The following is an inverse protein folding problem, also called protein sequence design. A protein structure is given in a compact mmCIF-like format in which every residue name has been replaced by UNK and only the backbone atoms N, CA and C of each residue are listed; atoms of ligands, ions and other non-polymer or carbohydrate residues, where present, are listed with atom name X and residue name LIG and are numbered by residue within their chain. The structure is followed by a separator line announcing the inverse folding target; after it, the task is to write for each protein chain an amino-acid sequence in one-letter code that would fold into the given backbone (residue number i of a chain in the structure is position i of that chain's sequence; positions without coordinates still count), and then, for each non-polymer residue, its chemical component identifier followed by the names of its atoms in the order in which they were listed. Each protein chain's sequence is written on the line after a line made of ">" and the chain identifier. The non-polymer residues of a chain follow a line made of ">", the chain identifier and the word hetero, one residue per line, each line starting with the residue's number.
data_IF_382962768180
#
_entry.id   IF_382962768180
#
_cell.length_a   1.000
_cell.length_b   1.000
_cell.length_c   1.000
_cell.angle_alpha   90.00
_cell.angle_beta   90.00
_cell.angle_gamma   90.00
#
_symmetry.space_group_name_H-M   'P 1'
#
loop_
_entity.id
_entity.type
_entity.pdbx_description
1 polymer ?
#
# COMPACT_ATOMS: atom_id res chain seq x y z
N UNK A 1 -14.50 -18.98 -12.40
CA UNK A 1 -14.30 -17.72 -13.01
C UNK A 1 -13.07 -16.94 -11.70
N UNK A 2 -11.72 -16.60 -12.86
CA UNK A 2 -10.78 -16.16 -12.34
C UNK A 2 -11.48 -14.82 -11.44
N UNK A 3 -11.21 -14.36 -10.16
CA UNK A 3 -11.19 -13.32 -9.49
C UNK A 3 -10.13 -12.59 -9.37
N UNK A 4 -10.12 -11.04 -10.04
CA UNK A 4 -9.05 -9.96 -9.92
C UNK A 4 -8.77 -9.46 -8.53
N UNK A 5 -7.97 -9.54 -8.06
CA UNK A 5 -7.50 -8.43 -6.89
C UNK A 5 -6.93 -6.99 -7.59
N UNK A 6 -7.39 -6.06 -7.01
CA UNK A 6 -7.13 -4.44 -7.41
C UNK A 6 -6.42 -3.67 -6.30
N UNK A 7 -5.26 -3.35 -6.29
CA UNK A 7 -4.22 -2.40 -5.64
C UNK A 7 -3.96 -1.11 -5.62
N UNK A 8 -3.35 -0.63 -5.10
CA UNK A 8 -2.91 0.69 -5.32
C UNK A 8 -1.49 1.00 -4.54
N UNK A 9 -0.95 1.33 -4.96
CA UNK A 9 0.51 2.07 -4.22
C UNK A 9 0.57 3.10 -3.76
N UNK A 10 0.62 3.50 -2.55
CA UNK A 10 1.04 4.91 -1.75
C UNK A 10 2.42 5.24 -1.59
N UNK A 11 2.89 6.51 -1.72
CA UNK A 11 4.21 6.38 -1.43
C UNK A 11 4.65 8.00 -0.81
N UNK A 12 5.62 7.89 -0.86
CA UNK A 12 6.22 9.30 -0.50
C UNK A 12 7.87 8.88 -0.52
N UNK A 13 8.63 9.66 -1.44
CA UNK A 13 10.14 9.29 -1.72
C UNK A 13 10.36 7.70 -1.52
N UNK A 14 10.81 7.27 -0.62
CA UNK A 14 12.00 6.07 -0.62
C UNK A 14 10.47 5.00 0.13
N UNK A 15 9.24 5.09 0.61
CA UNK A 15 8.64 4.90 1.55
C UNK A 15 7.53 4.24 1.03
N UNK A 16 7.01 3.14 1.11
CA UNK A 16 5.41 2.89 0.37
C UNK A 16 4.69 2.04 0.96
N UNK A 17 2.95 2.36 0.99
CA UNK A 17 2.81 1.20 1.16
C UNK A 17 1.43 0.82 0.24
N UNK A 18 1.76 -0.04 -0.51
CA UNK A 18 0.34 -1.35 -1.31
C UNK A 18 -0.37 -1.60 -0.74
N UNK A 19 -2.04 -0.89 -1.25
CA UNK A 19 -2.77 -1.23 -0.25
C UNK A 19 -4.01 -2.18 -0.96
N UNK A 20 -5.13 -3.21 -0.86
CA UNK A 20 -6.14 -3.78 -1.25
C UNK A 20 -6.91 -3.13 -1.31
N UNK A 21 -7.54 -2.49 -2.92
CA UNK A 21 -8.97 -1.64 -2.94
C UNK A 21 -9.97 -2.75 -3.84
N UNK A 22 -9.85 -3.43 -3.80
CA UNK A 22 -10.51 -4.62 -4.64
C UNK A 22 -10.50 -6.39 -4.46
N UNK A 23 -11.20 -7.11 -4.37
CA UNK A 23 -10.47 -8.31 -4.25
C UNK A 23 -11.49 -9.17 -5.21
N UNK A 24 -12.37 -9.14 -5.78
CA UNK A 24 -13.49 -10.17 -6.91
C UNK A 24 -13.57 -9.28 -7.66
N UNK A 25 -12.54 -8.19 -8.55
CA UNK A 25 -12.74 -8.16 -10.05
C UNK A 25 -13.23 -9.54 -10.84
N UNK A 26 -14.19 -9.20 -11.72
CA UNK A 26 -14.62 -10.66 -13.04
C UNK A 26 -13.49 -10.64 -14.35
N UNK A 27 -13.13 -9.09 -14.67
CA UNK A 27 -12.55 -9.47 -15.51
C UNK A 27 -10.95 -8.39 -15.36
N UNK A 28 -9.93 -8.49 -16.04
CA UNK A 28 -8.75 -8.09 -15.56
C UNK A 28 -9.15 -6.20 -15.94
N UNK A 29 -9.88 -5.98 -17.13
CA UNK A 29 -10.45 -4.61 -17.74
C UNK A 29 -11.11 -4.05 -16.48
N UNK A 30 -11.60 -4.88 -15.61
CA UNK A 30 -12.58 -4.44 -14.47
C UNK A 30 -11.80 -3.38 -13.52
N UNK A 31 -10.71 -4.72 -13.21
CA UNK A 31 -9.97 -4.65 -11.78
C UNK A 31 -8.85 -3.26 -12.62
N UNK A 32 -8.31 -3.25 -13.36
CA UNK A 32 -7.55 -2.23 -13.89
C UNK A 32 -8.28 -0.91 -13.85
N UNK A 33 -9.43 -0.67 -14.16
CA UNK A 33 -10.43 0.43 -14.17
C UNK A 33 -10.51 1.23 -12.61
N UNK A 34 -10.74 -0.01 -11.66
CA UNK A 34 -10.56 0.40 -10.13
C UNK A 34 -9.68 1.01 -9.91
N UNK A 35 -8.53 0.23 -10.62
CA UNK A 35 -7.37 0.59 -10.09
C UNK A 35 -6.64 2.22 -10.51
N UNK A 36 -7.69 2.45 -11.17
CA UNK A 36 -7.11 3.82 -12.12
C UNK A 36 -7.66 4.56 -12.01
N UNK A 37 -8.73 4.55 -10.98
CA UNK A 37 -9.69 5.78 -10.54
C UNK A 37 -9.22 6.89 -9.50
N UNK A 38 -9.64 7.94 -9.52
CA UNK A 38 -9.57 8.95 -8.63
C UNK A 38 -9.77 9.01 -7.02
N UNK A 39 -9.84 8.03 -6.83
CA UNK A 39 -10.85 7.48 -5.55
C UNK A 39 -9.57 7.39 -4.73
N UNK A 40 -8.32 6.62 -5.19
CA UNK A 40 -7.50 6.76 -4.18
C UNK A 40 -6.21 7.73 -4.32
N UNK A 41 -6.33 8.69 -5.02
CA UNK A 41 -5.06 9.26 -4.70
C UNK A 41 -4.63 9.40 -3.44
N UNK A 42 -4.99 10.08 -2.57
CA UNK A 42 -4.49 10.06 -1.52
C UNK A 42 -4.73 9.57 0.01
N UNK A 43 -3.46 9.13 1.09
CA UNK A 43 -3.93 8.40 2.33
C UNK A 43 -3.66 9.20 3.02
N UNK A 44 -4.35 8.60 4.27
CA UNK A 44 -3.78 9.64 5.30
C UNK A 44 -3.15 8.33 6.41
N UNK A 45 -1.89 8.00 7.07
CA UNK A 45 -1.45 7.07 7.51
C UNK A 45 -1.43 7.38 8.98
N UNK A 46 -2.40 7.22 10.14
CA UNK A 46 -2.44 7.37 11.15
C UNK A 46 -1.52 5.94 11.99
N UNK A 47 -1.22 5.99 13.12
CA UNK A 47 -0.03 5.48 14.19
C UNK A 47 -1.57 4.02 14.12
N UNK A 48 -2.66 3.87 14.09
CA UNK A 48 -3.75 2.64 14.03
C UNK A 48 -4.39 2.14 12.69
N UNK A 49 -4.53 3.06 11.85
CA UNK A 49 -5.26 2.90 10.78
C UNK A 49 -4.41 4.02 9.60
N UNK A 50 -4.97 3.53 8.12
CA UNK A 50 -4.76 4.35 6.97
C UNK A 50 -6.07 4.73 6.53
N UNK A 51 -6.48 6.26 6.16
CA UNK A 51 -7.71 6.41 5.51
C UNK A 51 -7.36 6.96 4.28
N UNK A 52 -8.24 6.52 3.40
CA UNK A 52 -8.32 6.97 2.17
C UNK A 52 -9.27 8.44 1.55
N UNK A 53 -8.41 9.34 1.36
CA UNK A 53 -9.79 10.74 0.76
C UNK A 53 -10.15 10.09 -0.70
N UNK A 54 -11.61 10.62 -0.52
CA UNK A 54 -12.64 10.05 -2.12
C UNK A 54 -12.91 8.91 -2.02
N UNK A 55 -12.94 8.13 -0.89
CA UNK A 55 -13.67 6.73 -1.10
C UNK A 55 -13.87 6.44 0.78
N UNK A 56 -14.76 5.74 0.77
CA UNK A 56 -15.21 5.44 2.15
C UNK A 56 -14.14 4.23 2.36
N UNK A 57 -12.94 4.21 1.99
CA UNK A 57 -11.61 3.06 2.39
C UNK A 57 -11.01 3.41 3.85
N UNK A 58 -10.72 2.55 5.34
CA UNK A 58 -10.09 2.52 5.99
C UNK A 58 -9.45 1.29 6.13
N UNK A 59 -8.46 1.00 6.16
CA UNK A 59 -7.44 -0.02 6.61
C UNK A 59 -6.73 0.16 7.98
N UNK A 60 -7.17 -0.84 8.78
CA UNK A 60 -7.38 -0.85 10.26
C UNK A 60 -5.19 -1.38 10.42
N UNK A 61 -4.99 -1.47 10.87
CA UNK A 61 -3.05 -2.32 11.76
C UNK A 61 -3.43 -3.28 11.97
N UNK A 62 -4.76 -3.85 11.87
CA UNK A 62 -5.00 -5.09 12.33
C UNK A 62 -5.08 -6.12 11.22
N UNK A 63 -6.03 -5.48 10.14
CA UNK A 63 -6.36 -6.13 8.64
C UNK A 63 -4.69 -6.50 7.60
N UNK A 64 -4.05 -7.20 7.99
CA UNK A 64 -2.92 -7.62 7.31
C UNK A 64 -2.70 -8.08 6.27
N UNK A 65 -4.38 -8.48 6.22
CA UNK A 65 -4.37 -9.13 4.34
C UNK A 65 -4.84 -8.02 3.53
N UNK A 66 -5.03 -6.20 3.85
CA UNK A 66 -5.02 -5.55 3.25
C UNK A 66 -4.05 -4.45 3.01
N UNK A 67 -2.68 -4.48 2.95
CA UNK A 67 -1.59 -3.98 2.90
C UNK A 67 0.00 -4.43 2.85
N UNK A 68 0.38 -3.50 2.41
CA UNK A 68 2.23 -4.59 2.97
C UNK A 68 2.84 -3.14 2.56
N UNK A 69 3.40 -2.48 3.59
CA UNK A 69 4.97 -1.61 3.76
C UNK A 69 6.23 -2.25 3.42
N UNK A 70 6.99 -1.05 2.49
CA UNK A 70 8.10 -1.49 1.66
C UNK A 70 8.93 0.16 2.11
N UNK A 71 10.01 -0.09 2.36
CA UNK A 71 11.13 1.29 2.06
C UNK A 71 12.38 0.43 1.28
N UNK A 72 12.44 1.47 0.70
CA UNK A 72 13.99 1.30 -0.16
C UNK A 72 14.98 1.74 0.89
N UNK A 73 15.77 1.47 1.19
CA UNK A 73 16.86 2.20 2.08
C UNK A 73 17.74 2.83 1.65
N UNK A 74 18.25 2.63 0.06
CA UNK A 74 18.87 3.00 -1.32
C UNK A 74 18.48 3.65 -2.18
N UNK A 75 18.85 4.90 -2.41
CA UNK A 75 18.74 5.46 -3.53
C UNK A 75 18.65 4.82 -4.76
N UNK A 76 18.27 4.58 -5.52
CA UNK A 76 18.30 3.90 -6.63
C UNK A 76 17.60 4.36 -7.82
N UNK A 77 17.59 5.25 -8.93
CA UNK A 77 17.44 5.52 -9.97
C UNK A 77 16.41 4.65 -10.88
N UNK A 78 16.67 3.35 -10.96
CA UNK A 78 15.53 2.56 -11.04
C UNK A 78 15.39 1.00 -9.93
N UNK A 79 14.22 1.57 -9.35
CA UNK A 79 13.93 0.67 -8.23
C UNK A 79 12.96 -0.16 -8.72
N UNK A 80 13.67 -1.56 -8.31
CA UNK A 80 12.87 -2.70 -8.81
C UNK A 80 12.26 -3.68 -7.38
N UNK A 81 11.25 -4.26 -7.32
CA UNK A 81 10.57 -5.09 -6.01
C UNK A 81 11.45 -5.63 -5.23
N UNK A 82 12.52 -6.34 -5.18
CA UNK A 82 13.86 -6.85 -5.22
C UNK A 82 14.75 -5.66 -3.98
N UNK A 83 14.83 -4.18 -4.33
CA UNK A 83 15.35 -3.49 -3.81
C UNK A 83 14.70 -2.79 -2.38
N UNK A 84 13.04 -3.58 -2.34
CA UNK A 84 12.63 -3.13 -1.55
C UNK A 84 12.45 -4.10 -0.05
N UNK A 85 12.63 -3.26 1.15
CA UNK A 85 12.69 -3.95 2.18
C UNK A 85 11.12 -3.84 2.99
N UNK A 86 10.43 -5.12 2.63
CA UNK A 86 8.92 -5.75 3.26
C UNK A 86 9.09 -4.89 5.03
N UNK A 87 8.38 -4.37 5.44
CA UNK A 87 7.71 -3.90 6.93
C UNK A 87 6.64 -4.17 7.39
N UNK A 88 6.91 -4.52 8.87
CA UNK A 88 5.44 -4.01 9.53
C UNK A 88 4.73 -2.85 9.43
N UNK A 89 3.90 -3.13 10.15
CA UNK A 89 3.09 -1.41 10.90
C UNK A 89 3.49 -0.90 11.70
N UNK A 90 4.58 -1.19 12.65
CA UNK A 90 5.15 -0.91 13.84
C UNK A 90 6.46 -0.42 13.36
N UNK A 91 7.11 -1.02 12.25
CA UNK A 91 8.07 -0.69 11.86
C UNK A 91 8.57 0.18 10.76
N UNK A 92 7.06 0.60 10.54
CA UNK A 92 6.58 1.12 9.58
C UNK A 92 6.64 2.70 10.08
N UNK A 93 5.79 2.95 11.04
CA UNK A 93 5.58 4.18 11.71
C UNK A 93 6.75 4.49 12.66
N UNK A 94 8.05 3.47 13.35
CA UNK A 94 8.84 3.54 13.35
C UNK A 94 10.08 4.37 12.46
N UNK A 95 9.93 4.09 11.71
CA UNK A 95 10.64 4.33 10.66
C UNK A 95 10.51 5.52 9.83
N UNK A 96 9.32 6.41 9.93
CA UNK A 96 8.62 7.14 9.61
C UNK A 96 8.57 8.25 10.42
N UNK A 97 8.78 7.83 12.36
CA UNK A 97 8.92 8.86 13.54
C UNK A 97 10.36 9.48 13.23
N UNK A 98 11.54 8.18 13.97
CA UNK A 98 12.33 8.02 14.03
C UNK A 98 13.54 8.39 13.40
N UNK A 99 13.49 7.81 12.17
CA UNK A 99 14.37 8.30 10.64
C UNK A 99 14.66 9.27 9.96
N UNK A 100 12.87 9.06 9.79
CA UNK A 100 12.85 10.16 8.60
C UNK A 100 12.18 11.43 9.56
N UNK A 101 12.04 11.87 10.93
CA UNK A 101 11.41 13.20 11.28
C UNK A 101 10.18 12.87 11.20
N UNK A 102 9.44 12.32 10.48
CA UNK A 102 7.72 12.80 10.33
C UNK A 102 6.97 12.82 11.33
N UNK A 103 5.93 13.02 11.23
CA UNK A 103 4.70 13.62 12.13
C UNK A 103 3.95 12.93 11.60
N UNK A 104 2.26 12.41 12.44
CA UNK A 104 1.54 11.28 11.98
C UNK A 104 0.48 12.24 12.12
N UNK A 105 -0.81 12.39 11.15
CA UNK A 105 -0.84 11.35 10.33
C UNK A 105 -0.25 12.22 8.92
N UNK A 106 0.36 10.77 8.58
CA UNK A 106 1.54 11.27 7.43
C UNK A 106 0.68 11.00 6.19
N UNK A 107 1.00 11.56 4.98
CA UNK A 107 0.32 11.84 3.98
C UNK A 107 0.81 11.18 2.94
N UNK A 108 0.59 9.78 2.22
CA UNK A 108 0.59 9.03 1.50
C UNK A 108 0.09 9.58 -0.50
N UNK A 109 0.73 9.23 -1.35
CA UNK A 109 0.16 10.21 -2.74
C UNK A 109 0.31 8.07 -3.57
N UNK A 110 -0.80 8.22 -4.39
CA UNK A 110 -1.14 6.98 -5.13
C UNK A 110 0.03 7.50 -6.35
N UNK A 111 0.78 6.30 -6.42
CA UNK A 111 2.00 6.57 -8.37
C UNK A 111 1.52 5.17 -9.09
N UNK A 112 0.66 4.05 -9.03
CA UNK A 112 0.74 2.97 -9.51
C UNK A 112 -0.55 2.39 -9.30
N UNK A 113 -1.03 1.19 -9.96
CA UNK A 113 -1.84 0.19 -9.65
C UNK A 113 -1.64 -1.19 -9.67
N UNK A 114 -1.65 -2.02 -9.13
CA UNK A 114 -1.71 -3.37 -9.45
C UNK A 114 -2.96 -4.43 -9.94
N UNK A 115 -2.80 -5.26 -10.35
CA UNK A 115 -3.93 -6.61 -11.03
C UNK A 115 -3.08 -7.71 -10.71
N UNK A 116 -4.25 -8.90 -9.72
CA UNK A 116 -3.23 -9.71 -9.48
C UNK A 116 -4.47 -10.93 -9.78
N UNK A 117 -4.17 -11.99 -9.77
CA UNK A 117 -4.66 -13.46 -9.64
C UNK A 117 -5.24 -13.88 -8.64
N UNK A 118 -3.94 -14.23 -7.70
CA UNK A 118 -3.81 -14.18 -6.63
C UNK A 118 -3.73 -12.96 -5.73
N UNK A 119 -4.20 -13.40 -4.45
CA UNK A 119 -4.36 -12.52 -3.23
C UNK A 119 -2.76 -11.82 -3.02
N UNK A 120 -2.75 -10.62 -3.15
CA UNK A 120 -1.23 -9.84 -3.60
C UNK A 120 -0.48 -10.04 -1.87
N UNK A 121 -0.78 -9.74 -1.09
CA UNK A 121 -0.48 -9.54 0.24
C UNK A 121 -0.08 -10.94 0.87
N UNK A 122 0.94 -11.86 1.01
CA UNK A 122 0.84 -13.14 1.98
C UNK A 122 0.88 -12.98 3.67
N UNK A 123 0.73 -13.44 4.53
CA UNK A 123 0.48 -13.31 6.08
C UNK A 123 2.41 -13.59 6.18
N UNK A 124 2.75 -12.25 6.55
CA UNK A 124 3.83 -11.93 7.05
C UNK A 124 4.10 -12.12 8.62
N UNK A 125 3.05 -13.81 8.58
CA UNK A 125 3.25 -13.67 10.40
C UNK A 125 4.40 -14.01 11.20
N UNK A 126 5.82 -14.22 10.26
CA UNK A 126 6.99 -15.06 10.96
C UNK A 126 8.00 -14.12 10.04
N UNK A 127 8.63 -13.38 10.30
CA UNK A 127 9.84 -12.32 10.33
C UNK A 127 10.06 -12.15 12.05
#
# INVERSE_FOLDING_TARGET
>A
MSKYFTTVGLHDGNFEMEILVHSSAKTKEEAEKIGNSDKFHIGYLYDDKLVIKGENLTIKREQTDKYQFRVCREWKPLVSHEDYEDLTWDEAIKYLIDEENRSLPFTLESYYYGTFETHPFVNNVLK
#
